data_IF_035440943287
#
_entry.id   IF_035440943287
#
_cell.length_a   1.000
_cell.length_b   1.000
_cell.length_c   1.000
_cell.angle_alpha   90.00
_cell.angle_beta   90.00
_cell.angle_gamma   90.00
#
_symmetry.space_group_name_H-M   'P 1'
#
loop_
_entity.id
_entity.type
_entity.pdbx_description
1 polymer ?
#
# COMPACT_ATOMS: atom_id res chain seq x y z
N UNK A 1 -19.53 14.30 66.48
CA UNK A 1 -20.01 15.19 65.95
C UNK A 1 -19.16 14.53 64.58
N UNK A 2 -19.27 13.97 63.60
CA UNK A 2 -18.61 13.57 62.65
C UNK A 2 -19.24 14.58 61.20
N UNK A 3 -18.13 15.51 60.43
CA UNK A 3 -18.50 15.79 59.18
C UNK A 3 -18.07 15.39 58.51
N UNK A 4 -19.35 14.71 57.69
CA UNK A 4 -19.58 14.13 56.09
C UNK A 4 -19.22 14.96 55.39
N UNK A 5 -17.63 15.16 54.36
CA UNK A 5 -18.07 15.71 53.32
C UNK A 5 -18.00 14.92 51.94
N UNK A 6 -19.31 15.20 51.51
CA UNK A 6 -19.58 14.44 50.12
C UNK A 6 -18.87 14.90 49.04
N UNK A 7 -17.85 14.82 48.51
CA UNK A 7 -17.09 14.95 47.12
C UNK A 7 -17.84 14.74 46.33
N UNK A 8 -18.86 15.62 45.62
CA UNK A 8 -19.40 16.05 44.24
C UNK A 8 -18.45 15.14 43.24
N UNK A 9 -18.30 14.03 42.31
CA UNK A 9 -17.37 13.90 41.71
C UNK A 9 -18.40 14.13 40.12
N UNK A 10 -18.14 15.43 40.18
CA UNK A 10 -18.71 15.80 38.24
C UNK A 10 -17.92 15.11 37.28
N UNK A 11 -18.39 13.85 36.93
CA UNK A 11 -18.31 13.43 35.43
C UNK A 11 -18.61 14.19 34.42
N UNK A 12 -17.76 15.39 34.17
CA UNK A 12 -17.88 15.91 33.04
C UNK A 12 -17.53 14.84 31.91
N UNK A 13 -18.73 14.30 31.27
CA UNK A 13 -18.82 13.91 29.61
C UNK A 13 -18.43 14.83 28.23
N UNK A 14 -17.34 14.83 28.32
CA UNK A 14 -17.28 15.64 27.51
C UNK A 14 -17.80 15.17 26.10
N UNK A 15 -18.60 15.37 25.63
CA UNK A 15 -19.32 15.18 24.21
C UNK A 15 -18.42 15.85 23.12
N UNK A 16 -16.97 15.09 22.35
CA UNK A 16 -16.22 15.70 21.92
C UNK A 16 -16.72 15.57 20.31
N UNK A 17 -17.77 16.54 20.23
CA UNK A 17 -18.79 17.05 18.84
C UNK A 17 -17.33 17.40 17.72
N UNK A 18 -17.00 16.48 16.92
CA UNK A 18 -16.44 16.96 15.72
C UNK A 18 -16.84 18.17 15.18
N UNK A 19 -16.42 19.47 15.69
CA UNK A 19 -16.76 20.38 15.34
C UNK A 19 -15.97 20.99 13.71
N UNK A 20 -16.74 21.23 12.81
CA UNK A 20 -16.65 21.54 11.40
C UNK A 20 -15.97 23.02 11.52
N UNK A 21 -14.57 22.92 10.90
CA UNK A 21 -14.18 24.54 10.35
C UNK A 21 -15.38 25.61 10.23
N UNK A 22 -16.42 25.08 9.71
CA UNK A 22 -17.55 26.03 9.64
C UNK A 22 -18.54 26.47 10.39
N UNK A 23 -18.53 25.79 11.50
CA UNK A 23 -19.13 26.54 12.79
C UNK A 23 -18.08 27.33 14.01
N UNK A 24 -16.38 28.03 13.41
CA UNK A 24 -15.82 28.49 14.11
C UNK A 24 -16.53 30.19 14.33
N UNK A 25 -17.02 30.59 16.00
CA UNK A 25 -17.43 31.43 16.08
C UNK A 25 -16.68 32.95 16.32
N UNK A 26 -15.16 32.47 16.20
CA UNK A 26 -13.75 33.65 15.90
C UNK A 26 -12.99 33.29 15.36
N UNK A 27 -12.06 34.38 14.41
CA UNK A 27 -10.78 34.18 13.78
C UNK A 27 -9.56 33.28 14.43
N UNK A 28 -9.74 33.33 15.81
CA UNK A 28 -8.73 32.58 17.03
C UNK A 28 -9.64 30.77 16.86
N UNK A 29 -10.35 30.62 17.00
CA UNK A 29 -11.29 29.65 16.79
C UNK A 29 -10.93 28.60 15.88
N UNK A 30 -11.08 29.58 14.18
CA UNK A 30 -10.69 28.83 13.46
C UNK A 30 -9.60 29.21 12.98
N UNK A 31 -8.56 29.11 13.79
CA UNK A 31 -7.19 29.09 13.41
C UNK A 31 -6.25 27.70 14.62
N UNK A 32 -7.39 27.57 15.20
CA UNK A 32 -7.40 26.58 16.35
C UNK A 32 -7.77 25.34 15.70
N UNK A 33 -8.87 25.01 15.37
CA UNK A 33 -9.81 24.58 14.65
C UNK A 33 -9.02 23.60 12.95
N UNK A 34 -8.32 24.91 12.02
CA UNK A 34 -7.46 24.96 11.49
C UNK A 34 -5.72 24.13 11.79
N UNK A 35 -5.55 24.36 12.78
CA UNK A 35 -4.20 23.83 13.63
C UNK A 35 -4.43 22.31 13.75
N UNK A 36 -5.45 22.18 14.77
CA UNK A 36 -6.21 20.38 14.79
C UNK A 36 -6.68 19.96 13.83
N UNK A 37 -6.93 20.63 12.46
CA UNK A 37 -7.34 19.34 11.67
C UNK A 37 -5.79 19.40 10.52
N UNK A 38 -4.58 20.32 10.58
CA UNK A 38 -3.84 20.22 10.35
C UNK A 38 -2.72 19.23 11.00
N UNK A 39 -2.90 17.81 11.58
CA UNK A 39 -2.60 16.95 12.37
C UNK A 39 -0.99 16.14 11.51
N UNK A 40 -0.10 16.80 12.70
CA UNK A 40 1.08 16.33 12.35
C UNK A 40 1.26 14.92 12.31
N UNK A 41 1.35 14.20 11.28
CA UNK A 41 2.09 12.70 11.82
C UNK A 41 3.08 12.34 12.39
N UNK A 42 3.09 12.62 13.73
CA UNK A 42 4.28 12.52 14.67
C UNK A 42 4.56 12.54 16.11
N UNK A 43 2.65 13.21 16.32
CA UNK A 43 2.85 13.50 17.76
C UNK A 43 1.63 12.75 18.35
N UNK A 44 1.17 12.12 19.39
CA UNK A 44 0.20 11.83 20.36
C UNK A 44 -1.35 12.47 20.70
N UNK A 45 -2.02 13.13 19.40
CA UNK A 45 -2.95 13.84 19.55
C UNK A 45 -4.18 12.28 19.47
N UNK A 46 -5.05 12.51 20.18
CA UNK A 46 -6.27 12.12 20.42
C UNK A 46 -7.23 12.37 18.82
N UNK A 47 -6.67 11.80 18.05
CA UNK A 47 -7.51 11.31 16.73
C UNK A 47 -8.71 10.72 17.16
N UNK A 48 -9.50 11.32 15.98
CA UNK A 48 -10.78 10.58 15.91
C UNK A 48 -10.52 9.22 14.74
N UNK A 49 -10.02 8.25 15.47
CA UNK A 49 -8.70 6.89 15.13
C UNK A 49 -10.41 6.52 13.92
N UNK A 50 -10.17 6.99 12.65
CA UNK A 50 -11.49 6.05 12.09
C UNK A 50 -11.20 4.54 11.91
N UNK A 51 -12.44 3.76 12.34
CA UNK A 51 -12.15 2.74 12.06
C UNK A 51 -12.83 2.04 11.02
N UNK A 52 -12.52 1.19 10.29
CA UNK A 52 -12.68 0.81 8.90
C UNK A 52 -14.27 -0.23 9.33
N UNK A 53 -15.03 0.08 8.12
CA UNK A 53 -16.30 -1.37 8.55
C UNK A 53 -15.93 -2.78 8.71
N UNK A 54 -15.73 -3.12 9.65
CA UNK A 54 -15.48 -4.74 9.47
C UNK A 54 -16.35 -5.38 8.07
N UNK A 55 -15.75 -6.28 7.45
CA UNK A 55 -15.98 -7.32 7.08
C UNK A 55 -16.84 -8.01 6.96
N UNK A 56 -18.18 -7.91 6.47
CA UNK A 56 -19.13 -9.10 6.65
C UNK A 56 -18.66 -10.93 6.70
N UNK A 57 -18.67 -11.01 7.97
CA UNK A 57 -18.31 -12.82 8.06
C UNK A 57 -19.19 -13.81 6.71
N UNK A 58 -18.44 -14.44 5.97
CA UNK A 58 -18.93 -15.43 4.98
C UNK A 58 -18.54 -16.70 5.03
N UNK A 59 -19.47 -17.29 5.32
CA UNK A 59 -19.53 -18.69 5.65
C UNK A 59 -18.74 -19.42 3.69
N UNK A 60 -17.95 -20.78 3.58
CA UNK A 60 -17.67 -21.43 2.90
C UNK A 60 -18.90 -21.83 1.33
N UNK A 61 -20.19 -22.31 2.29
CA UNK A 61 -20.84 -22.66 1.99
C UNK A 61 -21.85 -21.81 1.10
N UNK A 62 -21.86 -19.97 2.15
CA UNK A 62 -22.83 -19.26 1.37
C UNK A 62 -22.03 -18.67 0.06
N UNK A 63 -20.74 -18.91 -0.97
CA UNK A 63 -19.85 -18.50 -1.15
C UNK A 63 -20.50 -19.66 -2.98
N UNK A 64 -21.44 -18.81 -3.76
CA UNK A 64 -21.76 -19.50 -5.27
C UNK A 64 -20.38 -20.15 -5.88
N UNK A 65 -20.10 -18.77 -6.04
CA UNK A 65 -18.95 -18.63 -6.84
C UNK A 65 -17.61 -17.87 -6.76
N UNK A 66 -16.66 -18.14 -6.84
CA UNK A 66 -15.69 -17.24 -6.76
C UNK A 66 -14.42 -17.37 -7.97
N UNK A 67 -13.34 -16.15 -7.73
CA UNK A 67 -12.57 -16.33 -8.33
C UNK A 67 -11.56 -15.30 -7.74
N UNK A 68 -10.61 -16.04 -7.79
CA UNK A 68 -9.23 -15.05 -7.13
C UNK A 68 -8.55 -14.30 -8.14
N UNK A 69 -7.71 -13.13 -7.86
CA UNK A 69 -7.54 -12.08 -9.29
C UNK A 69 -6.32 -11.58 -8.86
N UNK A 70 -5.08 -11.32 -9.10
CA UNK A 70 -3.78 -10.74 -9.09
C UNK A 70 -3.70 -9.72 -10.41
N UNK A 71 -3.75 -7.95 -9.37
CA UNK A 71 -3.89 -7.06 -10.77
C UNK A 71 -2.46 -6.11 -10.54
N UNK A 72 -2.21 -5.44 -11.80
CA UNK A 72 -1.05 -4.48 -11.34
C UNK A 72 -2.17 -3.10 -11.58
N UNK A 73 -1.09 -2.41 -10.91
CA UNK A 73 -1.54 -0.78 -11.09
C UNK A 73 -0.84 -0.12 -11.26
N UNK A 74 -0.84 0.47 -12.06
CA UNK A 74 0.40 1.31 -12.56
C UNK A 74 -0.04 3.24 -12.35
N UNK A 75 0.67 3.49 -11.48
CA UNK A 75 0.72 4.90 -10.76
C UNK A 75 1.06 6.05 -11.60
N UNK A 76 1.62 5.80 -13.24
CA UNK A 76 1.39 6.62 -14.00
C UNK A 76 0.19 7.01 -14.25
N UNK A 77 -0.44 6.60 -14.19
CA UNK A 77 -1.78 6.17 -14.97
C UNK A 77 -2.69 7.57 -13.98
N UNK A 78 -3.37 8.68 -14.85
CA UNK A 78 -3.89 9.49 -14.15
C UNK A 78 -4.60 9.06 -13.25
N UNK A 79 -5.75 7.70 -12.99
CA UNK A 79 -6.74 7.96 -12.10
C UNK A 79 -6.14 7.29 -10.89
N UNK A 80 -4.97 6.57 -11.39
CA UNK A 80 -3.94 6.05 -9.90
C UNK A 80 -2.82 6.79 -9.45
N UNK A 81 -2.86 8.39 -9.83
CA UNK A 81 -2.10 9.00 -9.22
C UNK A 81 -2.15 9.19 -7.80
N UNK A 82 -3.49 9.30 -7.42
CA UNK A 82 -3.61 9.34 -5.98
C UNK A 82 -2.78 8.59 -5.02
N UNK A 83 -2.45 7.06 -5.57
CA UNK A 83 -1.80 6.20 -4.75
C UNK A 83 0.05 6.47 -4.84
N UNK A 84 0.35 7.62 -5.88
CA UNK A 84 1.31 7.72 -5.88
C UNK A 84 2.09 9.26 -5.55
N UNK A 85 0.92 10.13 -4.98
CA UNK A 85 1.27 11.34 -4.65
C UNK A 85 1.72 11.74 -3.37
N UNK A 86 3.30 12.16 -3.00
CA UNK A 86 3.78 12.27 -1.42
C UNK A 86 4.01 13.81 -1.57
N UNK A 87 3.10 14.56 -0.64
CA UNK A 87 3.73 16.04 -0.36
C UNK A 87 4.28 15.77 0.87
N UNK A 88 4.96 15.70 1.87
CA UNK A 88 5.11 15.38 3.43
C UNK A 88 4.83 16.65 4.08
N UNK A 89 5.43 18.00 2.97
CA UNK A 89 5.71 19.46 3.30
C UNK A 89 4.40 20.39 2.51
N UNK A 90 3.48 19.85 2.70
CA UNK A 90 2.53 20.62 2.12
C UNK A 90 2.33 21.81 2.77
N UNK A 91 2.62 23.28 2.72
CA UNK A 91 1.80 24.19 3.15
C UNK A 91 0.77 24.42 3.69
N UNK A 92 -0.31 23.77 2.71
CA UNK A 92 -1.37 24.22 1.66
C UNK A 92 -2.62 22.99 2.09
N UNK A 93 -2.16 21.83 2.08
CA UNK A 93 -2.75 20.31 1.83
C UNK A 93 -2.65 19.66 3.24
N UNK A 94 -3.15 19.35 3.72
CA UNK A 94 -2.96 17.89 4.86
C UNK A 94 -1.83 16.76 4.03
N UNK A 95 -0.94 16.70 4.76
CA UNK A 95 0.26 15.79 4.94
C UNK A 95 -0.45 14.61 3.88
N UNK A 96 -0.20 14.37 2.64
CA UNK A 96 -0.64 13.59 1.52
C UNK A 96 0.46 12.77 1.63
N UNK A 97 0.55 11.34 1.88
CA UNK A 97 2.02 10.72 1.50
C UNK A 97 1.52 9.48 0.65
N UNK A 98 2.31 8.84 -0.33
CA UNK A 98 2.06 7.89 -1.10
C UNK A 98 1.78 6.64 -0.47
N UNK A 99 1.10 5.79 -1.04
CA UNK A 99 0.83 4.48 -0.55
C UNK A 99 1.49 3.72 0.00
N UNK A 100 2.50 3.64 -0.79
CA UNK A 100 3.90 2.59 -0.69
C UNK A 100 5.22 3.37 0.60
N UNK A 101 4.78 4.48 0.65
CA UNK A 101 5.59 5.34 1.98
C UNK A 101 5.17 4.84 2.79
N UNK A 102 3.33 5.13 3.26
CA UNK A 102 2.84 4.92 4.24
C UNK A 102 3.07 3.04 5.35
N UNK A 103 2.56 2.09 3.69
CA UNK A 103 2.91 0.73 4.27
C UNK A 103 3.97 0.31 4.32
N UNK A 104 5.55 1.20 3.75
CA UNK A 104 6.83 0.80 4.44
C UNK A 104 6.84 1.12 5.69
N UNK A 105 6.29 2.69 5.81
CA UNK A 105 6.54 3.33 7.67
C UNK A 105 6.02 2.29 8.80
N UNK A 106 4.60 2.17 8.84
CA UNK A 106 3.94 1.11 9.32
C UNK A 106 4.50 -0.25 9.53
N UNK A 107 5.03 -0.93 8.14
CA UNK A 107 6.13 -1.95 8.28
C UNK A 107 7.27 -1.94 9.28
N UNK A 108 7.98 -0.96 9.15
CA UNK A 108 9.09 -0.69 9.94
C UNK A 108 9.10 -0.30 10.97
N UNK A 109 8.08 0.59 11.16
CA UNK A 109 7.64 0.75 12.83
C UNK A 109 7.04 -0.28 13.34
N UNK A 110 7.04 -1.58 13.24
CA UNK A 110 5.83 -2.93 13.77
C UNK A 110 4.26 -2.17 13.79
N UNK A 111 3.96 -1.41 12.95
CA UNK A 111 2.33 -1.14 13.06
C UNK A 111 1.61 -2.34 12.14
N UNK A 112 2.32 -2.60 11.25
CA UNK A 112 1.68 -3.99 10.47
C UNK A 112 2.44 -4.81 10.79
N UNK A 113 2.32 -5.89 11.85
CA UNK A 113 3.03 -7.06 11.60
C UNK A 113 3.15 -8.22 10.37
N UNK A 114 2.11 -8.22 9.89
CA UNK A 114 1.84 -9.00 8.40
C UNK A 114 2.17 -8.82 7.60
N UNK A 115 3.97 -8.29 7.23
CA UNK A 115 4.37 -8.43 6.23
C UNK A 115 5.27 -9.79 5.45
N UNK A 116 5.29 -9.66 4.16
CA UNK A 116 5.47 -11.42 3.76
C UNK A 116 6.51 -11.00 2.28
N UNK A 117 6.98 -11.51 1.59
CA UNK A 117 7.96 -11.86 0.78
C UNK A 117 7.61 -12.43 -0.71
N UNK A 118 6.44 -13.19 -0.23
CA UNK A 118 5.27 -13.88 -1.34
C UNK A 118 4.25 -13.54 -1.46
N UNK A 119 3.87 -13.55 -2.22
CA UNK A 119 2.41 -13.70 -2.46
C UNK A 119 1.10 -14.26 -2.04
N UNK A 120 1.65 -15.52 -1.82
CA UNK A 120 1.29 -16.41 -0.95
C UNK A 120 1.38 -16.24 0.57
N UNK A 121 1.83 -15.47 1.16
CA UNK A 121 1.67 -15.21 2.97
C UNK A 121 2.81 -16.14 3.25
N UNK A 122 3.81 -16.70 2.87
CA UNK A 122 4.34 -17.83 3.51
C UNK A 122 5.74 -17.64 4.04
N UNK A 123 6.11 -16.93 3.77
CA UNK A 123 7.29 -16.66 4.04
C UNK A 123 7.62 -14.71 5.03
N UNK A 124 7.46 -14.36 6.19
CA UNK A 124 7.50 -13.27 6.87
C UNK A 124 8.31 -12.65 6.65
N UNK A 125 8.32 -11.19 6.39
CA UNK A 125 9.40 -10.40 6.84
C UNK A 125 9.70 -9.40 8.19
N UNK A 126 10.65 -9.64 8.71
CA UNK A 126 11.44 -8.69 9.80
C UNK A 126 11.08 -6.78 8.95
N UNK A 127 11.33 -6.08 9.47
CA UNK A 127 12.28 -4.88 9.53
C UNK A 127 13.22 -4.92 9.03
N UNK A 128 14.41 -5.56 9.38
CA UNK A 128 15.15 -5.70 9.12
C UNK A 128 15.62 -6.65 7.47
N UNK A 129 15.16 -7.36 7.27
CA UNK A 129 14.36 -7.95 6.06
C UNK A 129 13.88 -6.84 5.39
N UNK A 130 13.19 -6.05 4.84
CA UNK A 130 12.55 -5.29 4.64
C UNK A 130 14.03 -4.18 4.12
N UNK A 131 14.64 -3.79 4.87
CA UNK A 131 15.56 -2.95 4.79
C UNK A 131 16.57 -3.58 3.59
N UNK A 132 17.36 -5.02 4.25
CA UNK A 132 17.88 -5.77 3.16
C UNK A 132 17.45 -5.95 1.73
N UNK A 133 15.99 -5.58 1.33
CA UNK A 133 15.33 -5.58 0.08
C UNK A 133 15.59 -4.25 -0.44
N UNK A 134 15.54 -3.29 0.32
CA UNK A 134 15.49 -2.42 -0.34
C UNK A 134 16.94 -1.41 -0.88
N UNK A 135 17.80 -1.78 0.14
CA UNK A 135 19.19 -1.31 0.17
C UNK A 135 20.22 -2.43 -0.34
N UNK A 136 21.07 -2.07 -1.58
CA UNK A 136 21.89 -2.81 -1.83
C UNK A 136 23.35 -2.05 -1.42
N UNK A 137 24.62 -2.73 -1.00
CA UNK A 137 25.80 -2.01 -0.71
C UNK A 137 26.37 -2.69 -1.51
N UNK A 138 26.81 -1.67 -2.82
CA UNK A 138 27.68 -1.88 -3.69
C UNK A 138 29.27 -1.57 -3.27
N UNK A 139 30.25 -2.29 -3.55
CA UNK A 139 31.43 -2.10 -3.07
C UNK A 139 32.70 -2.18 -4.22
N UNK A 140 33.20 -0.75 -4.49
CA UNK A 140 33.39 -0.74 -5.98
C UNK A 140 35.19 -1.56 -5.90
N UNK A 141 35.72 -1.87 -6.91
CA UNK A 141 36.44 -2.81 -7.16
C UNK A 141 37.76 -2.75 -6.78
N UNK A 142 38.42 -0.83 -6.53
CA UNK A 142 39.45 -0.68 -5.75
C UNK A 142 39.11 -1.13 -4.15
N UNK A 143 37.73 -1.01 -3.60
CA UNK A 143 37.66 -1.63 -2.29
C UNK A 143 38.49 -3.10 -2.27
N UNK A 144 37.74 -4.28 -3.62
CA UNK A 144 37.65 -5.58 -3.42
C UNK A 144 39.32 -5.94 -4.06
N UNK A 145 40.17 -4.47 -4.17
CA UNK A 145 41.60 -5.40 -4.07
C UNK A 145 42.22 -5.13 -3.09
N UNK A 146 41.92 -3.67 -2.20
CA UNK A 146 42.27 -3.42 -1.12
C UNK A 146 41.91 -4.67 -0.17
N UNK A 147 40.65 -5.40 -0.21
CA UNK A 147 39.85 -6.23 0.39
C UNK A 147 41.10 -7.34 0.42
N UNK A 148 41.14 -8.14 -0.63
CA UNK A 148 42.41 -9.00 -1.28
C UNK A 148 43.79 -9.23 -0.82
N UNK A 149 44.04 -7.58 -0.52
CA UNK A 149 45.61 -7.58 -0.18
C UNK A 149 45.48 -7.83 1.06
N UNK A 150 44.65 -8.02 1.79
CA UNK A 150 44.28 -8.71 3.50
C UNK A 150 44.58 -7.37 4.62
N UNK A 151 44.74 -5.88 3.68
CA UNK A 151 44.09 -4.74 4.60
C UNK A 151 42.67 -4.22 4.54
N UNK A 152 42.48 -3.94 6.27
CA UNK A 152 40.61 -3.69 6.56
C UNK A 152 40.66 -2.08 5.53
N UNK A 153 39.40 -1.86 5.20
CA UNK A 153 39.40 -0.45 4.89
C UNK A 153 38.97 0.53 6.03
N UNK A 154 39.39 1.46 6.03
CA UNK A 154 39.28 2.56 7.11
C UNK A 154 38.33 3.01 6.76
N UNK A 155 37.16 3.41 7.43
CA UNK A 155 36.54 4.28 7.85
C UNK A 155 35.63 5.32 6.49
N UNK A 156 36.79 5.99 6.43
CA UNK A 156 36.92 6.79 5.15
C UNK A 156 36.97 6.35 3.79
N UNK A 157 37.07 5.12 3.76
CA UNK A 157 37.61 3.98 2.19
C UNK A 157 36.14 3.92 2.65
N UNK A 158 35.46 3.10 3.53
CA UNK A 158 34.51 2.62 3.28
C UNK A 158 33.20 3.04 2.83
N UNK A 159 33.37 4.26 3.46
CA UNK A 159 32.22 5.84 2.69
C UNK A 159 32.70 5.96 1.12
N UNK A 160 33.44 6.68 0.50
CA UNK A 160 34.23 6.59 0.02
C UNK A 160 34.05 5.35 -1.40
N UNK A 161 34.61 4.68 -0.85
CA UNK A 161 34.62 2.84 -1.86
C UNK A 161 33.20 2.34 -1.64
N UNK A 162 31.78 2.64 -1.22
CA UNK A 162 30.91 2.17 -0.79
C UNK A 162 29.38 2.69 -1.46
N UNK A 163 28.93 2.31 -2.60
CA UNK A 163 27.89 2.51 -2.50
C UNK A 163 26.78 2.06 -2.44
N UNK A 164 26.03 3.01 -1.99
CA UNK A 164 25.03 2.38 -0.99
C UNK A 164 23.28 2.83 -2.07
N UNK A 165 22.87 1.80 -2.68
CA UNK A 165 21.86 2.23 -3.81
C UNK A 165 20.70 1.71 -3.14
N UNK A 166 19.41 2.71 -2.58
CA UNK A 166 18.40 2.29 -2.26
C UNK A 166 17.03 3.05 -3.03
N UNK A 167 16.10 2.05 -2.93
CA UNK A 167 15.12 2.15 -3.85
C UNK A 167 14.02 3.38 -2.85
N UNK A 168 14.27 4.49 -3.63
CA UNK A 168 13.48 5.80 -3.39
C UNK A 168 11.83 5.45 -3.50
N UNK A 169 10.90 6.30 -3.12
CA UNK A 169 9.64 6.17 -2.99
C UNK A 169 9.59 6.76 -4.41
N UNK A 170 9.80 7.27 -5.06
CA UNK A 170 9.76 7.73 -6.70
C UNK A 170 10.27 7.20 -7.23
N UNK A 171 11.13 5.91 -7.36
CA UNK A 171 11.40 4.62 -7.65
C UNK A 171 10.28 3.77 -7.87
N UNK A 172 9.00 3.78 -6.88
CA UNK A 172 8.09 3.03 -6.71
C UNK A 172 6.64 3.48 -7.60
N UNK A 173 6.17 2.59 -8.64
CA UNK A 173 5.81 3.20 -9.72
C UNK A 173 4.34 2.28 -10.06
N UNK A 174 4.64 1.34 -9.73
CA UNK A 174 3.67 0.21 -9.77
C UNK A 174 3.45 -0.44 -8.49
N UNK A 175 2.07 -0.86 -7.86
CA UNK A 175 1.48 -1.70 -6.75
C UNK A 175 1.03 -2.79 -7.68
N UNK A 176 1.00 -4.00 -6.67
CA UNK A 176 -0.03 -5.17 -6.96
C UNK A 176 -1.22 -5.47 -6.16
N UNK A 177 -2.30 -6.16 -6.39
CA UNK A 177 -3.37 -5.93 -5.47
C UNK A 177 -3.88 -7.68 -5.75
N UNK A 178 -4.14 -7.91 -4.81
CA UNK A 178 -4.37 -9.32 -4.91
C UNK A 178 -5.83 -9.45 -4.05
N UNK A 179 -6.91 -9.90 -4.80
CA UNK A 179 -7.96 -9.89 -4.08
C UNK A 179 -9.50 -11.28 -4.62
N UNK A 180 -10.23 -11.28 -4.00
CA UNK A 180 -11.19 -12.33 -4.49
C UNK A 180 -12.55 -11.98 -5.02
N UNK A 181 -12.87 -11.89 -6.31
CA UNK A 181 -14.72 -11.72 -6.17
C UNK A 181 -15.30 -12.80 -5.76
N UNK A 182 -16.45 -12.76 -5.16
CA UNK A 182 -17.61 -13.77 -5.05
C UNK A 182 -18.44 -13.61 -5.39
N UNK A 183 -19.66 -14.21 -5.18
CA UNK A 183 -21.45 -14.18 -4.86
C UNK A 183 -21.71 -14.43 -3.60
N UNK A 184 -22.52 -13.57 -3.04
CA UNK A 184 -22.76 -14.42 -1.51
C UNK A 184 -24.29 -14.91 -2.03
N UNK A 185 -24.57 -15.91 -1.80
CA UNK A 185 -25.81 -16.51 -1.61
C UNK A 185 -26.88 -16.15 -0.62
N UNK A 186 -26.47 -15.33 0.00
CA UNK A 186 -27.31 -14.67 0.99
C UNK A 186 -28.61 -13.53 0.89
N UNK A 187 -27.64 -12.58 -0.18
CA UNK A 187 -27.95 -11.17 -0.84
C UNK A 187 -27.86 -11.35 -2.44
N UNK A 188 -27.45 -12.74 -2.48
CA UNK A 188 -26.91 -12.67 -4.72
C UNK A 188 -26.24 -11.46 -5.16
N UNK A 189 -25.60 -11.32 -4.17
CA UNK A 189 -24.84 -9.85 -5.03
C UNK A 189 -23.00 -10.24 -4.98
N UNK A 190 -22.61 -9.71 -6.29
CA UNK A 190 -21.21 -10.13 -6.25
C UNK A 190 -20.30 -8.71 -5.74
N UNK A 191 -19.20 -8.98 -5.08
CA UNK A 191 -18.66 -8.55 -4.11
C UNK A 191 -17.03 -8.79 -4.27
N UNK A 192 -16.26 -7.79 -4.16
CA UNK A 192 -14.76 -7.72 -4.38
C UNK A 192 -14.01 -7.65 -2.40
N UNK A 193 -13.22 -8.74 -2.33
CA UNK A 193 -12.35 -8.68 -0.87
C UNK A 193 -10.92 -8.41 -1.55
N UNK A 194 -10.59 -7.29 -1.18
CA UNK A 194 -8.87 -7.27 -1.22
C UNK A 194 -8.38 -7.71 0.17
N UNK A 195 -7.00 -8.99 -0.41
CA UNK A 195 -6.21 -9.66 0.63
C UNK A 195 -4.88 -9.36 0.47
N UNK A 196 -4.20 -9.04 -0.82
CA UNK A 196 -3.20 -8.25 -0.57
C UNK A 196 -2.97 -7.49 -0.96
N UNK A 197 -1.70 -6.20 -0.67
CA UNK A 197 -0.96 -5.67 -1.53
C UNK A 197 0.22 -5.40 -1.85
N UNK A 198 0.86 -4.99 -2.41
CA UNK A 198 2.40 -5.18 -2.59
C UNK A 198 2.75 -4.37 -3.73
N UNK A 199 4.31 -3.75 -3.32
CA UNK A 199 5.08 -2.50 -3.91
C UNK A 199 6.12 -3.05 -5.06
N UNK A 200 5.93 -2.80 -5.90
CA UNK A 200 7.26 -3.31 -6.94
C UNK A 200 8.14 -1.95 -7.10
N UNK A 201 8.99 -2.34 -7.38
CA UNK A 201 10.35 -1.26 -7.10
C UNK A 201 11.78 -1.76 -8.20
N UNK A 202 12.32 -1.47 -8.71
CA UNK A 202 13.78 -2.10 -9.29
C UNK A 202 14.76 -2.51 -8.13
N UNK A 203 14.82 -3.80 -8.28
CA UNK A 203 15.71 -4.33 -7.73
C UNK A 203 17.19 -4.09 -6.93
N UNK A 204 17.35 -2.93 -5.82
CA UNK A 204 18.65 -2.31 -5.85
C UNK A 204 20.02 -3.07 -5.99
N UNK A 205 19.81 -4.64 -6.17
CA UNK A 205 21.40 -5.47 -6.41
C UNK A 205 21.92 -5.46 -7.73
N UNK A 206 20.70 -5.06 -8.68
CA UNK A 206 20.94 -5.61 -10.29
C UNK A 206 20.69 -3.91 -10.87
N UNK A 207 20.24 -2.87 -9.90
CA UNK A 207 20.26 -1.65 -10.61
C UNK A 207 21.35 -0.89 -10.80
N UNK A 208 21.78 -0.28 -11.91
CA UNK A 208 22.82 0.50 -12.59
C UNK A 208 24.08 -0.48 -12.52
N UNK A 209 23.71 -1.40 -12.49
CA UNK A 209 25.37 -2.74 -12.71
C UNK A 209 25.24 -2.36 -14.59
N UNK A 210 26.37 -2.36 -15.58
CA UNK A 210 26.79 -1.90 -16.46
C UNK A 210 27.91 -3.66 -17.20
N UNK A 211 27.39 -3.97 -18.38
CA UNK A 211 28.17 -4.91 -18.78
C UNK A 211 29.80 -4.12 -19.35
N UNK A 212 30.19 -5.14 -19.72
CA UNK A 212 31.67 -5.03 -20.29
C UNK A 212 31.75 -3.85 -21.06
N UNK A 213 30.93 -3.69 -22.16
CA UNK A 213 30.31 -2.95 -22.57
C UNK A 213 30.19 -1.11 -22.77
N UNK A 214 29.55 -1.27 -21.21
CA UNK A 214 28.84 -0.21 -20.43
C UNK A 214 27.66 0.19 -20.76
N UNK A 215 26.82 -1.05 -21.32
CA UNK A 215 25.19 -0.80 -21.29
C UNK A 215 25.03 -1.19 -19.92
N UNK A 216 23.45 -1.41 -19.88
CA UNK A 216 23.00 -1.73 -18.55
C UNK A 216 22.70 -3.21 -18.93
N UNK A 217 23.08 -3.59 -18.30
CA UNK A 217 22.81 -5.63 -17.75
C UNK A 217 21.74 -5.88 -17.64
N UNK A 218 21.23 -6.80 -18.57
CA UNK A 218 19.81 -7.49 -18.68
C UNK A 218 19.40 -7.75 -17.46
N UNK A 219 17.95 -7.44 -17.39
CA UNK A 219 17.33 -6.97 -15.95
C UNK A 219 17.85 -6.14 -14.97
N UNK A 220 19.02 -5.49 -15.11
CA UNK A 220 19.08 -3.86 -14.55
C UNK A 220 17.96 -3.15 -14.11
N UNK A 221 16.83 -3.01 -14.47
CA UNK A 221 15.28 -2.37 -14.88
C UNK A 221 14.38 -2.90 -14.25
N UNK A 222 15.01 -4.25 -14.23
CA UNK A 222 13.19 -5.08 -13.78
C UNK A 222 12.91 -4.65 -12.58
N UNK A 223 11.39 -4.79 -12.32
CA UNK A 223 10.61 -4.75 -11.22
C UNK A 223 10.40 -5.91 -10.33
N UNK A 224 10.69 -5.75 -9.39
CA UNK A 224 10.76 -7.08 -8.05
C UNK A 224 9.26 -6.54 -6.97
N UNK A 225 8.62 -7.56 -6.68
CA UNK A 225 8.16 -7.64 -5.66
C UNK A 225 9.03 -7.20 -4.40
N UNK A 226 8.59 -6.08 -3.75
CA UNK A 226 9.67 -5.71 -2.64
C UNK A 226 8.91 -6.19 -1.17
N UNK A 227 7.81 -6.08 -0.69
CA UNK A 227 7.38 -6.85 -0.19
C UNK A 227 5.74 -6.52 -0.23
N UNK A 228 5.11 -7.71 0.52
CA UNK A 228 3.48 -8.11 0.42
C UNK A 228 3.35 -7.31 1.93
N UNK A 229 1.80 -7.26 1.73
CA UNK A 229 1.04 -6.63 3.27
C UNK A 229 -0.23 -7.90 2.72
N UNK A 230 -0.40 -8.23 4.03
CA UNK A 230 -1.85 -8.92 4.18
C UNK A 230 -3.27 -7.61 4.50
N UNK A 231 -4.18 -7.34 3.22
CA UNK A 231 -4.41 -6.02 3.28
C UNK A 231 -5.22 -6.40 4.58
N UNK A 232 -6.33 -7.21 5.01
CA UNK A 232 -7.52 -7.35 6.08
C UNK A 232 -6.12 -6.36 7.54
N UNK A 233 -5.20 -6.65 7.62
CA UNK A 233 -4.51 -5.91 8.83
C UNK A 233 -3.76 -5.04 8.24
N UNK A 234 -4.10 -4.20 7.28
CA UNK A 234 -3.31 -3.01 7.14
C UNK A 234 -4.33 -2.11 7.10
N UNK A 235 -5.74 -2.11 7.11
CA UNK A 235 -6.82 -1.09 6.87
C UNK A 235 -7.35 -0.44 8.20
N UNK A 236 -6.64 -0.30 9.23
CA UNK A 236 -6.48 0.63 10.37
C UNK A 236 -5.70 1.09 9.93
N UNK A 237 -4.65 1.20 9.20
CA UNK A 237 -3.73 2.32 9.01
C UNK A 237 -4.23 3.45 7.77
N UNK A 238 -4.41 2.30 6.66
CA UNK A 238 -4.89 3.09 5.73
C UNK A 238 -6.04 3.67 5.61
N UNK A 239 -7.24 3.44 6.57
CA UNK A 239 -8.55 4.12 6.82
C UNK A 239 -7.88 5.33 7.49
N UNK A 240 -6.92 5.37 7.69
CA UNK A 240 -6.91 6.79 8.85
C UNK A 240 -5.33 7.81 8.12
N UNK A 241 -4.91 7.44 7.13
CA UNK A 241 -4.43 7.69 5.89
C UNK A 241 -5.00 8.19 4.85
N UNK A 242 -5.37 9.35 4.38
CA UNK A 242 -6.03 10.28 3.37
C UNK A 242 -5.01 10.41 1.76
N UNK A 243 -5.62 10.02 1.01
CA UNK A 243 -5.39 10.62 0.03
C UNK A 243 -5.55 11.91 -0.86
N UNK A 244 -4.59 12.16 -1.77
CA UNK A 244 -4.77 13.46 -1.94
C UNK A 244 -5.98 13.39 -3.42
N UNK A 245 -7.16 14.00 -2.80
CA UNK A 245 -8.59 14.05 -3.71
C UNK A 245 -8.20 15.30 -4.83
N UNK A 246 -7.66 15.48 -6.08
CA UNK A 246 -7.57 16.59 -6.69
C UNK A 246 -8.91 17.31 -7.63
N UNK A 247 -10.40 16.45 -7.07
CA UNK A 247 -11.44 17.10 -7.35
C UNK A 247 -11.78 18.22 -6.71
N UNK A 248 -11.85 17.63 -5.46
CA UNK A 248 -12.65 18.44 -4.11
C UNK A 248 -11.56 17.74 -3.08
N UNK A 249 -11.00 19.04 -2.47
CA UNK A 249 -10.14 19.14 -1.34
C UNK A 249 -10.94 18.91 0.28
N UNK A 250 -12.12 18.99 -0.27
CA UNK A 250 -13.07 19.37 1.53
C UNK A 250 -13.58 17.66 1.57
N UNK A 251 -13.38 16.96 0.07
CA UNK A 251 -13.85 15.60 0.40
C UNK A 251 -12.91 14.40 1.15
N UNK A 252 -12.88 13.88 2.42
CA UNK A 252 -11.55 13.28 2.76
C UNK A 252 -12.07 11.63 2.22
N UNK A 253 -11.18 10.84 1.47
CA UNK A 253 -11.08 9.88 0.95
C UNK A 253 -9.87 8.91 1.20
N UNK A 254 -10.09 8.13 2.49
CA UNK A 254 -9.35 7.68 3.02
C UNK A 254 -8.25 6.26 1.81
N UNK A 255 -7.36 5.75 2.04
CA UNK A 255 -6.49 4.65 1.06
C UNK A 255 -7.36 3.38 1.22
N UNK A 256 -8.62 3.20 2.26
CA UNK A 256 -9.28 1.96 2.05
C UNK A 256 -10.67 2.17 1.45
N UNK A 257 -11.09 3.19 1.71
CA UNK A 257 -12.54 3.45 1.15
C UNK A 257 -11.80 3.25 -0.92
N UNK A 258 -10.73 4.15 -1.09
CA UNK A 258 -10.66 3.77 -2.50
C UNK A 258 -10.61 2.36 -3.35
N UNK A 259 -9.86 1.60 -2.21
CA UNK A 259 -9.01 0.18 -2.74
C UNK A 259 -10.86 -0.82 -2.63
N UNK A 260 -11.16 -0.12 -1.82
CA UNK A 260 -12.32 -1.39 -1.48
C UNK A 260 -13.86 -0.84 -2.51
N UNK A 261 -13.62 0.52 -2.36
CA UNK A 261 -14.29 1.01 -3.73
C UNK A 261 -13.86 0.96 -5.27
N UNK A 262 -13.02 0.07 -5.17
CA UNK A 262 -11.96 0.12 -6.55
C UNK A 262 -12.12 1.08 -7.77
N UNK A 263 -11.60 2.45 -7.15
CA UNK A 263 -11.51 3.29 -7.64
C UNK A 263 -10.43 3.48 -8.16
N UNK A 264 -10.13 2.48 -8.68
CA UNK A 264 -8.56 2.68 -9.76
C UNK A 264 -8.48 1.75 -11.24
N UNK A 265 -7.39 2.29 -11.86
CA UNK A 265 -7.34 1.68 -12.99
C UNK A 265 -6.30 0.09 -12.66
N UNK A 266 -6.30 -0.72 -13.37
CA UNK A 266 -5.62 -2.62 -13.23
C UNK A 266 -5.52 -3.13 -14.11
N UNK A 267 -4.46 -3.87 -14.52
CA UNK A 267 -4.57 -4.84 -15.18
C UNK A 267 -4.52 -6.27 -14.45
N UNK A 268 -5.17 -6.82 -14.88
CA UNK A 268 -5.11 -8.26 -14.42
C UNK A 268 -3.91 -9.53 -15.21
N UNK A 269 -2.99 -9.49 -14.14
CA UNK A 269 -1.85 -10.50 -14.43
C UNK A 269 -2.17 -11.90 -14.54
N UNK A 270 -2.56 -12.18 -13.28
CA UNK A 270 -3.13 -13.77 -12.80
C UNK A 270 -4.09 -13.88 -12.15
N UNK A 271 -4.81 -14.73 -12.80
CA UNK A 271 -6.02 -15.11 -12.10
C UNK A 271 -6.02 -17.08 -11.69
N UNK A 272 -6.98 -17.18 -10.55
CA UNK A 272 -7.43 -18.19 -10.00
C UNK A 272 -9.01 -18.86 -11.41
N UNK A 273 -8.16 -20.45 -11.78
CA UNK A 273 -9.27 -21.13 -12.07
C UNK A 273 -9.00 -22.61 -12.10
N UNK A 274 -10.72 -23.50 -12.85
CA UNK A 274 -10.79 -24.37 -12.02
C UNK A 274 -9.51 -26.03 -11.81
N UNK A 275 -8.37 -25.39 -13.26
CA UNK A 275 -7.23 -25.78 -12.95
C UNK A 275 -5.89 -25.38 -12.08
N UNK A 276 -5.89 -24.29 -11.72
CA UNK A 276 -5.34 -23.79 -10.58
C UNK A 276 -4.74 -22.56 -10.89
N UNK A 277 -4.10 -21.17 -10.47
CA UNK A 277 -3.34 -20.68 -10.51
C UNK A 277 -2.72 -19.91 -11.71
N UNK A 278 -3.33 -19.30 -13.07
CA UNK A 278 -2.25 -19.19 -14.31
C UNK A 278 -2.17 -17.39 -14.62
N UNK A 279 -0.91 -17.41 -14.54
CA UNK A 279 -0.15 -16.51 -14.85
C UNK A 279 -0.06 -16.18 -16.83
N UNK A 280 -1.17 -14.82 -16.60
CA UNK A 280 -1.04 -14.49 -18.35
C UNK A 280 0.37 -14.49 -19.07
N UNK A 281 1.54 -14.30 -18.42
CA UNK A 281 2.76 -14.22 -19.47
C UNK A 281 2.94 -15.61 -19.37
N UNK A 282 2.59 -16.68 -18.53
CA UNK A 282 3.31 -18.20 -18.72
C UNK A 282 2.58 -18.36 -20.22
N UNK A 283 1.09 -18.34 -20.42
CA UNK A 283 0.66 -18.97 -21.37
C UNK A 283 0.31 -18.15 -22.99
N UNK A 284 0.74 -16.72 -23.17
CA UNK A 284 1.11 -15.41 -23.50
C UNK A 284 1.98 -14.89 -23.49
N UNK A 285 3.66 -15.84 -23.68
CA UNK A 285 4.64 -14.91 -23.30
C UNK A 285 5.26 -13.77 -24.16
N UNK A 286 4.59 -13.71 -25.51
CA UNK A 286 5.36 -13.15 -26.38
C UNK A 286 4.57 -11.51 -26.78
N UNK A 287 3.31 -12.03 -26.97
CA UNK A 287 1.97 -10.35 -27.29
C UNK A 287 1.99 -9.61 -25.99
N UNK A 288 2.12 -8.76 -25.59
CA UNK A 288 1.65 -7.83 -24.94
C UNK A 288 0.14 -7.40 -25.08
N UNK A 289 -0.45 -7.28 -26.49
CA UNK A 289 -1.26 -6.36 -26.52
C UNK A 289 -2.59 -7.69 -26.26
N UNK A 290 -2.30 -9.03 -26.86
CA UNK A 290 -2.83 -10.45 -26.69
C UNK A 290 -3.02 -10.63 -24.72
N UNK A 291 -1.77 -10.16 -23.85
CA UNK A 291 -1.78 -10.51 -22.54
C UNK A 291 -3.03 -9.39 -22.08
N UNK A 292 -3.32 -8.09 -23.00
CA UNK A 292 -3.99 -6.75 -22.22
C UNK A 292 -5.48 -7.66 -22.71
N UNK A 293 -5.86 -7.89 -24.22
CA UNK A 293 -7.42 -8.62 -24.19
C UNK A 293 -7.61 -10.27 -23.35
N UNK A 294 -6.46 -10.81 -23.22
CA UNK A 294 -6.86 -11.55 -21.62
C UNK A 294 -7.40 -11.26 -20.47
N UNK A 295 -6.66 -10.26 -20.24
CA UNK A 295 -7.18 -9.24 -18.99
C UNK A 295 -8.18 -8.94 -19.15
N UNK A 296 -8.71 -8.19 -20.31
CA UNK A 296 -9.98 -8.08 -20.18
C UNK A 296 -10.97 -9.13 -20.69
N UNK A 297 -10.67 -10.37 -20.85
CA UNK A 297 -11.87 -11.55 -20.80
C UNK A 297 -12.08 -11.86 -19.80
N UNK A 298 -10.86 -12.18 -18.83
CA UNK A 298 -10.78 -12.26 -17.12
C UNK A 298 -12.35 -11.24 -16.74
N UNK A 299 -12.20 -10.22 -17.08
CA UNK A 299 -13.15 -8.85 -15.92
C UNK A 299 -14.30 -9.46 -16.59
N UNK A 300 -14.62 -9.47 -18.38
CA UNK A 300 -15.58 -9.67 -18.81
C UNK A 300 -15.79 -10.84 -18.22
N UNK A 301 -15.96 -11.87 -17.84
CA UNK A 301 -15.97 -13.56 -17.03
C UNK A 301 -16.67 -13.15 -15.59
N UNK A 302 -15.76 -12.37 -15.51
CA UNK A 302 -16.45 -11.52 -13.95
C UNK A 302 -17.57 -10.99 -13.77
N UNK A 303 -17.86 -10.18 -14.50
CA UNK A 303 -19.16 -9.41 -14.93
C UNK A 303 -20.44 -10.51 -15.37
N UNK A 304 -19.90 -11.77 -16.06
CA UNK A 304 -20.81 -13.00 -16.59
C UNK A 304 -20.78 -13.34 -15.65
N UNK A 305 -20.22 -14.11 -14.58
CA UNK A 305 -20.92 -14.07 -13.30
C UNK A 305 -21.74 -13.38 -12.74
N UNK A 306 -21.72 -12.32 -12.48
CA UNK A 306 -23.06 -11.51 -12.17
C UNK A 306 -24.53 -11.33 -12.93
N UNK A 307 -23.78 -11.18 -14.17
CA UNK A 307 -25.34 -11.64 -14.85
C UNK A 307 -25.80 -13.05 -15.02
N UNK A 308 -25.13 -13.97 -14.85
CA UNK A 308 -25.57 -15.06 -15.09
C UNK A 308 -26.69 -15.36 -13.63
N UNK A 309 -26.42 -14.70 -12.01
CA UNK A 309 -27.21 -14.72 -11.96
C UNK A 309 -28.28 -13.87 -11.15
N UNK A 310 -29.01 -13.17 -12.47
CA UNK A 310 -30.07 -12.73 -12.73
C UNK A 310 -30.53 -13.24 -13.19
N UNK A 311 -30.33 -14.61 -14.14
CA UNK A 311 -31.09 -15.42 -15.10
C UNK A 311 -31.23 -16.74 -14.41
N UNK A 312 -31.24 -17.55 -13.25
CA UNK A 312 -31.89 -17.79 -12.49
C UNK A 312 -32.85 -17.76 -11.59
#
# INVERSE_FOLDING_TARGET
MKKYISSLLVLASGFAFSQTILNASSPEEFRQMRSENMRKVGDTVISNKVTPLEYGFVDDKDILKSMMVWEIIDMNDKINQPFYYDNPNGLLSKNTRSLYQILLDAAMNGQIEEVYDDENFTTKLSPEGIQKKLESVRVDDEAIEILNSGRQLTEEEKVRLTDRIRTTTEKVKVLKIMGMWFIDKRDGQMKYRPLGIAAMGPDPTSQGRLDAEGKPMEGANDLVDLFWVYYPKARDILANNYVFNRKNSSAELSFDDIINARRFSSVIYKSSNGLGDGVIKDYIPRNAEEQLEESNKIKEQILQMENDMWNY
#
